data_IF_670618096492
#
_entry.id   IF_670618096492
#
_cell.length_a   1.000
_cell.length_b   1.000
_cell.length_c   1.000
_cell.angle_alpha   90.00
_cell.angle_beta   90.00
_cell.angle_gamma   90.00
#
_symmetry.space_group_name_H-M   'P 1'
#
loop_
_entity.id
_entity.type
_entity.pdbx_description
1 polymer ?
#
# COMPACT_ATOMS: atom_id res chain seq x y z
N UNK A 1 13.10 -9.40 11.44
CA UNK A 1 12.40 -7.95 11.83
C UNK A 1 11.71 -8.37 13.15
N UNK A 2 10.65 -7.74 14.24
CA UNK A 2 10.03 -8.18 15.28
C UNK A 2 8.37 -7.97 14.56
N UNK A 3 8.09 -9.34 15.36
CA UNK A 3 6.05 -8.96 14.76
C UNK A 3 5.24 -7.77 13.96
N UNK A 4 4.30 -7.71 13.13
CA UNK A 4 4.00 -6.74 12.92
C UNK A 4 4.74 -5.15 11.85
N UNK A 5 5.23 -5.77 10.79
CA UNK A 5 5.93 -4.80 10.32
C UNK A 5 4.99 -5.18 8.62
N UNK A 6 4.09 -3.93 8.52
CA UNK A 6 3.22 -3.88 7.71
C UNK A 6 4.68 -3.75 6.20
N UNK A 7 3.56 -4.95 4.90
CA UNK A 7 4.60 -5.30 3.74
C UNK A 7 3.40 -4.81 2.42
N UNK A 8 4.12 -4.03 1.73
CA UNK A 8 2.61 -3.39 0.49
C UNK A 8 3.77 -3.82 -0.58
N UNK A 9 2.84 -4.12 -1.45
CA UNK A 9 3.12 -4.79 -2.74
C UNK A 9 2.47 -3.51 -3.84
N UNK A 10 3.17 -2.55 -4.52
CA UNK A 10 2.65 -1.91 -5.45
C UNK A 10 2.99 -2.03 -7.15
N UNK A 11 2.52 -1.81 -8.10
CA UNK A 11 2.69 -1.53 -9.40
C UNK A 11 2.70 0.36 -9.91
N UNK A 12 3.59 0.47 -10.44
CA UNK A 12 3.75 1.62 -10.90
C UNK A 12 3.55 1.13 -12.49
N UNK A 13 2.14 1.89 -12.93
CA UNK A 13 1.76 1.58 -14.53
C UNK A 13 2.04 2.19 -15.44
N UNK A 14 2.89 2.10 -16.56
CA UNK A 14 2.75 2.79 -17.43
C UNK A 14 1.30 2.98 -18.43
N UNK A 15 1.25 3.99 -18.15
CA UNK A 15 -0.19 4.63 -19.07
C UNK A 15 -0.42 4.19 -20.55
N UNK A 16 -1.22 3.78 -20.84
CA UNK A 16 -1.48 5.06 -22.53
C UNK A 16 -2.95 5.47 -22.50
N UNK A 17 -3.90 4.94 -21.93
CA UNK A 17 -5.13 5.56 -21.94
C UNK A 17 -6.01 6.67 -21.53
N UNK A 18 -5.72 6.18 -19.64
CA UNK A 18 -6.63 7.06 -18.99
C UNK A 18 -5.64 7.65 -17.67
N UNK A 19 -4.79 8.91 -18.68
CA UNK A 19 -4.36 9.64 -17.13
C UNK A 19 -3.27 9.14 -15.99
N UNK A 20 -2.83 10.34 -15.35
CA UNK A 20 -1.95 8.93 -14.44
C UNK A 20 -2.46 8.16 -13.52
N UNK A 21 -1.75 7.23 -13.57
CA UNK A 21 -2.76 5.66 -12.48
C UNK A 21 -1.94 6.44 -11.15
N UNK A 22 -2.57 6.38 -10.48
CA UNK A 22 -2.04 5.82 -9.02
C UNK A 22 -1.16 5.25 -8.79
N UNK A 23 0.07 4.49 -8.14
CA UNK A 23 0.49 3.78 -7.80
C UNK A 23 -0.80 2.23 -7.03
N UNK A 24 -0.99 1.65 -7.88
CA UNK A 24 -1.60 0.46 -7.72
C UNK A 24 -1.55 -0.32 -6.64
N UNK A 25 -2.11 -0.47 -5.87
CA UNK A 25 -2.20 -1.36 -4.79
C UNK A 25 -2.26 -2.89 -4.87
N UNK A 26 -1.14 -3.59 -5.31
CA UNK A 26 -1.17 -5.18 -5.85
C UNK A 26 -1.60 -5.81 -4.63
N UNK A 27 -0.85 -5.58 -3.38
CA UNK A 27 -0.78 -6.57 -2.29
C UNK A 27 -0.73 -6.07 -0.81
N UNK A 28 -1.28 -5.95 -0.11
CA UNK A 28 -0.64 -5.85 1.54
C UNK A 28 -0.79 -6.98 2.44
N UNK A 29 0.04 -6.85 3.49
CA UNK A 29 0.27 -7.86 4.76
C UNK A 29 0.95 -7.50 5.44
N UNK A 30 0.86 -8.15 6.65
CA UNK A 30 2.12 -8.06 7.85
C UNK A 30 3.03 -9.39 7.64
N UNK A 31 3.91 -8.85 8.15
CA UNK A 31 5.50 -10.23 8.70
C UNK A 31 4.03 -11.01 10.42
N UNK A 32 4.38 -12.15 9.73
CA UNK A 32 4.27 -13.26 11.28
C UNK A 32 5.12 -13.06 12.04
N UNK A 33 5.00 -14.04 12.96
CA UNK A 33 5.24 -14.19 14.37
C UNK A 33 7.18 -14.15 14.42
N UNK A 34 7.67 -15.03 13.27
CA UNK A 34 8.98 -15.61 12.79
C UNK A 34 9.40 -14.33 11.92
N UNK A 35 8.71 -13.43 11.15
CA UNK A 35 9.17 -12.45 10.59
C UNK A 35 8.81 -12.54 8.86
N UNK A 36 8.45 -14.12 8.82
CA UNK A 36 7.97 -14.27 7.29
C UNK A 36 6.38 -13.92 6.62
N UNK A 37 6.93 -13.28 5.63
CA UNK A 37 5.62 -12.94 4.68
C UNK A 37 5.65 -13.53 3.49
N UNK A 38 4.39 -13.50 2.97
CA UNK A 38 4.39 -13.48 1.15
C UNK A 38 3.08 -12.67 0.54
N UNK A 39 3.42 -11.78 -0.28
CA UNK A 39 2.28 -11.02 -0.74
C UNK A 39 2.39 -11.25 -2.58
N UNK A 40 1.19 -11.29 -2.96
CA UNK A 40 1.05 -11.96 -4.31
C UNK A 40 -0.30 -11.23 -5.25
N UNK A 41 0.12 -10.26 -6.40
CA UNK A 41 -1.11 -9.31 -6.98
C UNK A 41 -0.83 -9.37 -8.50
N UNK A 42 -1.71 -8.83 -8.88
CA UNK A 42 -1.34 -8.27 -10.05
C UNK A 42 -2.73 -7.52 -10.80
N UNK A 43 -2.14 -6.61 -11.95
CA UNK A 43 -3.00 -5.60 -12.40
C UNK A 43 -3.45 -5.71 -13.68
N UNK A 44 -4.85 -5.43 -14.56
CA UNK A 44 -4.83 -5.57 -15.93
C UNK A 44 -4.22 -4.38 -16.74
N UNK A 45 -3.10 -4.30 -17.18
CA UNK A 45 -2.03 -3.55 -17.96
C UNK A 45 -1.93 -3.85 -19.27
N UNK A 46 -1.93 -2.77 -20.43
CA UNK A 46 -1.35 -2.97 -21.45
C UNK A 46 0.04 -3.63 -21.53
N UNK A 47 1.00 -2.88 -20.84
CA UNK A 47 2.61 -2.56 -20.53
C UNK A 47 2.71 -3.29 -19.53
N UNK A 48 4.03 -3.72 -19.62
CA UNK A 48 4.53 -4.91 -18.48
C UNK A 48 4.51 -3.59 -16.95
N UNK A 49 3.79 -4.11 -15.98
CA UNK A 49 4.22 -3.41 -14.97
C UNK A 49 5.46 -3.10 -14.14
N UNK A 50 5.64 -1.72 -13.23
CA UNK A 50 6.96 -1.45 -12.02
C UNK A 50 6.96 -1.79 -11.27
N UNK A 51 7.03 -3.49 -10.51
CA UNK A 51 6.31 -3.81 -9.02
C UNK A 51 7.77 -2.74 -7.91
N UNK A 52 6.57 -2.39 -7.24
CA UNK A 52 7.53 -1.82 -6.00
C UNK A 52 7.43 -2.40 -5.07
N UNK A 53 8.34 -3.14 -3.99
CA UNK A 53 7.91 -3.54 -2.67
C UNK A 53 8.56 -2.47 -1.63
N UNK A 54 7.21 -1.91 -0.83
CA UNK A 54 7.28 -1.13 0.14
C UNK A 54 7.21 -1.91 1.75
N UNK A 55 8.51 -1.78 2.51
CA UNK A 55 8.40 -2.00 3.64
C UNK A 55 8.14 -0.70 4.41
N UNK A 56 6.85 -1.19 6.03
CA UNK A 56 6.72 -0.16 6.71
C UNK A 56 6.88 -0.58 8.11
N UNK A 57 7.92 -0.49 8.75
CA UNK A 57 8.75 -0.29 10.02
C UNK A 57 9.35 0.27 11.23
N UNK A 58 8.92 -0.03 13.00
CA UNK A 58 9.15 1.15 13.60
C UNK A 58 10.77 0.28 14.52
N UNK A 59 11.09 -0.96 13.71
CA UNK A 59 12.46 -1.15 14.27
C UNK A 59 13.53 0.08 14.59
N UNK A 60 14.08 -0.22 15.97
CA UNK A 60 14.90 0.73 16.42
C UNK A 60 14.39 2.35 16.04
N UNK A 61 13.26 2.22 16.23
CA UNK A 61 12.98 4.31 15.50
C UNK A 61 12.36 4.92 17.08
N UNK A 62 11.94 3.90 17.94
CA UNK A 62 12.02 5.04 19.33
C UNK A 62 10.26 5.53 19.66
N UNK A 63 10.03 6.61 20.25
CA UNK A 63 8.48 6.82 20.04
C UNK A 63 8.82 8.15 19.10
N UNK A 64 8.85 7.89 17.91
CA UNK A 64 8.98 9.05 16.53
C UNK A 64 7.27 8.72 16.07
N UNK A 65 6.63 9.72 15.59
CA UNK A 65 5.87 10.13 14.62
C UNK A 65 5.41 9.57 13.49
N UNK A 66 4.71 8.29 12.96
CA UNK A 66 5.08 7.89 11.71
C UNK A 66 5.26 6.49 11.71
N UNK A 67 5.92 5.77 10.31
CA UNK A 67 7.00 4.60 10.38
C UNK A 67 8.14 5.17 9.17
N UNK A 68 8.94 4.68 9.52
CA UNK A 68 10.01 4.50 8.66
C UNK A 68 9.61 3.18 7.17
N UNK A 69 10.12 4.00 6.27
CA UNK A 69 9.63 3.28 4.97
C UNK A 69 10.77 2.77 3.93
N UNK A 70 11.14 1.66 3.85
CA UNK A 70 12.35 1.16 3.03
C UNK A 70 11.69 0.29 1.29
N UNK A 71 12.11 1.39 0.19
CA UNK A 71 11.69 0.68 -0.83
C UNK A 71 12.36 0.01 -1.94
N UNK A 72 11.83 -1.25 -2.50
CA UNK A 72 12.39 -2.22 -3.56
C UNK A 72 11.97 -2.10 -4.93
N UNK A 73 12.62 -1.91 -5.87
CA UNK A 73 12.25 -2.18 -6.99
C UNK A 73 12.49 -3.47 -6.94
N UNK A 74 11.28 -4.13 -7.73
CA UNK A 74 11.24 -5.85 -8.09
C UNK A 74 11.84 -6.04 -9.91
N UNK A 75 12.34 -6.86 -10.15
CA UNK A 75 12.89 -7.15 -11.04
C UNK A 75 11.92 -7.58 -11.86
N UNK A 76 11.65 -6.81 -13.05
CA UNK A 76 10.72 -7.63 -14.07
C UNK A 76 10.73 -8.53 -14.82
N UNK A 77 12.33 -9.39 -14.53
CA UNK A 77 11.62 -11.51 -14.55
C UNK A 77 10.89 -11.77 -13.64
N UNK A 78 10.34 -11.14 -13.06
CA UNK A 78 9.31 -11.86 -11.87
C UNK A 78 8.50 -11.68 -12.21
N UNK A 79 7.89 -10.95 -13.18
CA UNK A 79 6.23 -10.31 -13.42
C UNK A 79 6.14 -11.79 -14.62
N UNK A 80 4.71 -12.09 -14.38
CA UNK A 80 4.00 -13.17 -15.38
C UNK A 80 2.67 -12.50 -16.12
N UNK A 81 2.23 -12.69 -16.76
CA UNK A 81 1.01 -12.67 -17.61
C UNK A 81 0.31 -13.68 -17.41
N UNK A 82 -0.81 -13.36 -16.84
CA UNK A 82 -1.97 -14.32 -16.13
C UNK A 82 -2.13 -13.76 -14.72
N UNK A 83 -3.26 -14.74 -14.02
CA UNK A 83 -3.44 -14.36 -13.00
C UNK A 83 -2.50 -14.41 -11.62
N UNK A 84 -2.40 -15.93 -11.92
CA UNK A 84 -1.49 -16.65 -11.32
C UNK A 84 0.06 -16.37 -11.46
N UNK A 85 1.13 -15.83 -10.08
CA UNK A 85 2.51 -15.66 -9.98
C UNK A 85 3.39 -17.00 -10.76
N UNK A 86 4.12 -17.29 -12.20
CA UNK A 86 4.90 -18.80 -12.21
C UNK A 86 5.97 -18.54 -11.10
N UNK A 87 6.67 -17.10 -11.04
CA UNK A 87 7.56 -17.26 -10.03
C UNK A 87 7.34 -16.34 -8.83
N UNK A 88 8.62 -16.39 -7.49
CA UNK A 88 8.29 -15.83 -6.30
C UNK A 88 9.90 -15.70 -6.41
N UNK A 89 9.54 -14.08 -5.88
CA UNK A 89 11.08 -13.26 -5.58
C UNK A 89 11.37 -13.30 -4.09
N UNK A 90 12.33 -14.11 -3.85
CA UNK A 90 12.96 -14.20 -2.63
C UNK A 90 13.78 -13.13 -2.24
N UNK A 91 13.83 -12.19 -1.34
CA UNK A 91 14.33 -10.81 -1.00
C UNK A 91 15.01 -11.22 0.54
N UNK A 92 15.44 -12.91 1.07
CA UNK A 92 16.31 -13.08 1.64
C UNK A 92 15.81 -12.44 3.37
N UNK A 93 16.39 -12.54 4.14
CA UNK A 93 16.33 -11.95 5.34
C UNK A 93 17.14 -10.77 5.39
N UNK A 94 16.25 -10.00 6.21
CA UNK A 94 16.42 -8.34 6.00
C UNK A 94 16.73 -8.12 7.79
N UNK A 95 17.87 -7.40 7.93
CA UNK A 95 17.64 -6.58 9.25
C UNK A 95 16.97 -5.44 9.35
N UNK A 96 16.01 -4.84 9.71
CA UNK A 96 15.55 -3.90 9.82
C UNK A 96 16.09 -2.77 10.75
N UNK A 97 16.93 -3.34 11.74
CA UNK A 97 17.34 -2.48 12.60
C UNK A 97 18.51 -1.18 11.72
N UNK A 98 18.88 -1.90 10.79
CA UNK A 98 19.64 -1.13 10.06
C UNK A 98 19.48 0.18 9.22
N UNK A 99 20.09 1.24 8.97
CA UNK A 99 20.07 2.02 7.88
C UNK A 99 20.08 2.00 6.60
N UNK A 100 18.81 1.59 5.96
CA UNK A 100 18.87 1.89 4.58
C UNK A 100 18.89 2.93 3.62
N UNK A 101 19.49 3.11 2.34
CA UNK A 101 20.10 4.43 1.64
C UNK A 101 18.76 4.33 0.82
N UNK A 102 18.29 5.68 0.86
CA UNK A 102 16.99 6.38 0.77
C UNK A 102 15.56 5.54 1.38
N UNK A 103 16.06 5.72 2.94
CA UNK A 103 14.77 4.97 3.80
C UNK A 103 13.90 6.77 3.46
N UNK A 104 12.65 6.48 4.08
CA UNK A 104 11.61 7.52 3.89
C UNK A 104 11.23 7.41 5.35
N UNK A 105 9.88 8.52 5.87
CA UNK A 105 9.76 8.36 6.96
C UNK A 105 8.13 8.59 6.18
N UNK A 106 7.35 7.79 6.50
CA UNK A 106 5.27 7.67 6.66
C UNK A 106 4.99 8.27 7.29
N UNK A 107 4.44 9.72 7.39
CA UNK A 107 3.41 9.91 8.58
C UNK A 107 2.14 9.51 8.16
N UNK A 108 1.66 8.97 9.12
CA UNK A 108 -0.20 8.86 9.42
C UNK A 108 -0.50 9.48 9.59
N UNK A 109 -0.53 10.98 9.07
CA UNK A 109 -1.33 11.91 9.18
C UNK A 109 -2.78 11.51 9.36
N UNK A 110 -3.16 11.09 10.75
CA UNK A 110 -4.60 11.39 11.08
C UNK A 110 -5.07 12.88 10.21
N UNK A 111 -6.35 12.40 9.17
CA UNK A 111 -6.86 13.55 8.64
C UNK A 111 -8.44 13.68 10.00
N UNK A 112 -7.75 14.10 11.06
CA UNK A 112 -8.26 14.94 11.93
C UNK A 112 -8.37 16.06 11.70
N UNK A 113 -9.45 16.56 10.45
CA UNK A 113 -9.70 17.56 9.91
C UNK A 113 -9.60 18.68 10.95
N UNK A 114 -7.92 19.80 11.03
CA UNK A 114 -8.50 20.92 11.93
C UNK A 114 -9.94 21.55 11.39
N UNK A 115 -10.64 21.56 12.79
CA UNK A 115 -11.84 23.23 12.08
C UNK A 115 -12.18 23.28 10.74
N UNK A 116 -13.29 22.96 10.23
CA UNK A 116 -13.93 23.43 9.08
C UNK A 116 -15.20 23.03 8.53
N UNK A 117 -16.16 23.34 9.30
CA UNK A 117 -17.78 23.36 8.76
C UNK A 117 -17.60 24.24 7.73
N UNK A 118 -18.05 22.89 6.13
CA UNK A 118 -18.50 22.85 4.84
C UNK A 118 -19.25 22.34 4.78
N UNK A 119 -20.37 22.98 5.66
CA UNK A 119 -22.21 22.26 5.45
C UNK A 119 -22.40 22.71 3.99
N UNK A 120 -21.70 22.65 3.04
CA UNK A 120 -22.16 22.84 1.63
C UNK A 120 -22.30 20.94 0.59
N UNK A 121 -23.27 20.41 1.27
CA UNK A 121 -24.18 18.92 0.46
C UNK A 121 -24.80 18.70 0.63
N UNK A 122 -26.01 19.24 0.55
CA UNK A 122 -27.64 19.56 0.92
C UNK A 122 -27.70 18.85 -0.21
N UNK A 123 -27.69 17.32 -0.31
CA UNK A 123 -28.21 17.26 -1.69
C UNK A 123 -29.57 17.05 -1.32
N UNK A 124 -30.44 18.24 -2.42
CA UNK A 124 -31.87 18.56 -2.16
C UNK A 124 -32.28 17.56 -3.27
N UNK A 125 -32.74 16.55 -2.87
CA UNK A 125 -33.55 15.51 -3.28
C UNK A 125 -33.68 14.28 -2.43
N UNK A 126 -34.42 14.07 -1.62
CA UNK A 126 -35.38 13.26 -1.11
C UNK A 126 -36.17 13.17 -0.63
N UNK A 127 -37.60 13.88 -1.29
CA UNK A 127 -39.13 14.11 -0.80
C UNK A 127 -39.70 12.34 -0.64
N UNK A 128 -39.90 12.35 0.01
CA UNK A 128 -40.84 11.30 0.74
C UNK A 128 -40.69 9.92 0.59
N UNK A 129 -41.10 8.81 1.10
CA UNK A 129 -42.43 8.62 2.31
C UNK A 129 -42.04 8.22 3.03
N UNK A 130 -43.33 8.55 4.64
CA UNK A 130 -43.28 7.86 5.49
C UNK A 130 -44.23 6.64 5.61
N UNK A 131 -43.77 5.29 6.13
CA UNK A 131 -44.38 4.04 6.10
C UNK A 131 -44.37 3.84 7.76
N UNK A 132 -45.29 4.06 8.52
CA UNK A 132 -45.72 4.12 9.90
C UNK A 132 -45.83 2.71 10.23
N UNK A 133 -45.42 1.17 10.59
CA UNK A 133 -45.97 -0.11 11.23
C UNK A 133 -46.45 0.16 12.73
N UNK A 134 -47.33 0.07 12.66
CA UNK A 134 -48.47 -0.31 13.36
C UNK A 134 -50.10 -0.19 13.87
#
# INVERSE_FOLDING_TARGET
ARKNTQKTLLSNGAEYLSGPDPDDLLDQGYTDANGEFQLSGGTAELTPIDPVFKVYHDCDDGIKPGSRKVKFALPKSYITNGKTPKKTFDIGVLNLETIFAKEEREMIVSRMRRGGINADYMDADKSGSSEENQ
#
